data_IF_177385814177
#
_entry.id   IF_177385814177
#
_cell.length_a   1.000
_cell.length_b   1.000
_cell.length_c   1.000
_cell.angle_alpha   90.00
_cell.angle_beta   90.00
_cell.angle_gamma   90.00
#
_symmetry.space_group_name_H-M   'P 1'
#
loop_
_entity.id
_entity.type
_entity.pdbx_description
1 polymer ?
#
# COMPACT_ATOMS: atom_id res chain seq x y z
N UNK A 1 3.95 -6.38 -30.71
CA UNK A 1 3.29 -5.78 -29.27
C UNK A 1 3.31 -4.62 -28.88
N UNK A 2 1.78 -3.98 -28.66
CA UNK A 2 1.47 -2.77 -28.39
C UNK A 2 1.76 -3.12 -26.27
N UNK A 3 2.98 -2.32 -26.26
CA UNK A 3 2.72 -2.51 -24.42
C UNK A 3 1.81 -1.55 -23.71
N UNK A 4 0.85 -1.83 -23.79
CA UNK A 4 -0.66 -1.50 -22.65
C UNK A 4 0.08 -1.16 -21.56
N UNK A 5 1.04 -0.17 -21.92
CA UNK A 5 1.08 0.60 -20.12
C UNK A 5 -0.17 0.93 -19.56
N UNK A 6 0.33 -0.03 -18.68
CA UNK A 6 -1.09 -0.23 -18.00
C UNK A 6 -1.24 1.19 -17.09
N UNK A 7 -2.15 2.14 -17.20
CA UNK A 7 -1.88 3.25 -16.52
C UNK A 7 -2.32 3.17 -15.30
N UNK A 8 -1.50 2.83 -14.40
CA UNK A 8 -1.85 2.39 -12.96
C UNK A 8 -2.58 3.65 -12.16
N UNK A 9 -1.89 5.30 -13.05
CA UNK A 9 -2.50 6.24 -11.96
C UNK A 9 -4.22 6.10 -12.35
N UNK A 10 -4.92 5.45 -13.44
CA UNK A 10 -6.47 5.19 -13.47
C UNK A 10 -6.93 4.38 -12.29
N UNK A 11 -6.36 3.91 -11.25
CA UNK A 11 -6.81 2.84 -10.73
C UNK A 11 -7.68 3.60 -9.26
N UNK A 12 -9.04 2.97 -8.74
CA UNK A 12 -9.33 3.20 -8.09
C UNK A 12 -8.72 3.43 -6.86
N UNK A 13 -8.42 4.87 -6.08
CA UNK A 13 -8.09 4.74 -4.73
C UNK A 13 -8.37 3.67 -3.72
N UNK A 14 -9.70 3.24 -3.65
CA UNK A 14 -10.11 2.08 -2.83
C UNK A 14 -9.74 1.11 -2.93
N UNK A 15 -9.47 0.70 -4.45
CA UNK A 15 -8.70 -0.71 -4.79
C UNK A 15 -7.01 -0.44 -4.92
N UNK A 16 -6.40 0.11 -4.60
CA UNK A 16 -4.72 0.73 -3.94
C UNK A 16 -5.16 0.61 -2.85
N UNK A 17 -5.66 0.91 -1.57
CA UNK A 17 -5.91 0.78 -0.63
C UNK A 17 -6.31 -0.89 -0.14
N UNK A 18 -6.67 -1.47 -0.90
CA UNK A 18 -7.02 -2.77 -0.88
C UNK A 18 -5.71 -3.86 -1.26
N UNK A 19 -5.09 -3.16 -2.28
CA UNK A 19 -3.27 -3.82 -2.72
C UNK A 19 -2.64 -3.81 -1.40
N UNK A 20 -2.60 -2.33 -1.02
CA UNK A 20 -1.30 -1.75 0.04
C UNK A 20 -1.76 -2.60 1.32
N UNK A 21 -3.07 -3.17 1.45
CA UNK A 21 -2.95 -3.53 2.89
C UNK A 21 -2.54 -5.07 2.56
N UNK A 22 -2.94 -5.70 1.60
CA UNK A 22 -2.40 -7.03 0.98
C UNK A 22 -0.50 -7.26 1.23
N UNK A 23 -0.25 -5.86 0.66
CA UNK A 23 1.65 -6.02 0.31
C UNK A 23 1.63 -6.58 1.94
N UNK A 24 2.21 -7.65 2.51
CA UNK A 24 2.42 -8.30 3.75
C UNK A 24 3.59 -7.81 3.95
N UNK A 25 4.88 -7.69 3.09
CA UNK A 25 6.25 -7.07 2.94
C UNK A 25 6.29 -5.43 2.73
N UNK A 26 7.22 -4.79 3.89
CA UNK A 26 7.23 -3.31 3.85
C UNK A 26 8.05 -3.33 2.30
N UNK A 27 9.11 -4.09 2.21
CA UNK A 27 9.48 -3.77 1.24
C UNK A 27 8.72 -3.19 -0.08
N UNK A 28 7.92 -3.98 -0.46
CA UNK A 28 6.72 -3.71 -1.72
C UNK A 28 6.22 -2.92 -1.24
N UNK A 29 5.52 -2.75 -0.53
CA UNK A 29 4.68 -1.27 -0.21
C UNK A 29 5.70 -0.03 -0.24
N UNK A 30 6.77 -0.01 -0.14
CA UNK A 30 7.90 0.86 -0.16
C UNK A 30 8.50 1.30 -1.93
N UNK A 31 8.37 -0.31 -2.67
CA UNK A 31 8.51 -0.35 -3.98
C UNK A 31 6.81 0.77 -4.63
N UNK A 32 5.44 0.29 -4.47
CA UNK A 32 4.63 0.97 -4.58
C UNK A 32 4.53 2.12 -4.80
N UNK A 33 5.38 2.81 -3.68
CA UNK A 33 5.76 4.26 -3.80
C UNK A 33 6.22 5.10 -4.90
N UNK A 34 6.74 4.07 -5.64
CA UNK A 34 7.59 4.65 -7.16
C UNK A 34 6.71 4.40 -8.26
N UNK A 35 5.96 4.36 -8.54
CA UNK A 35 4.80 3.76 -9.65
C UNK A 35 4.09 5.35 -10.44
N UNK A 36 3.47 5.64 -9.27
CA UNK A 36 3.30 7.28 -9.70
C UNK A 36 3.07 8.23 -8.46
N UNK A 37 2.21 9.26 -8.76
CA UNK A 37 2.65 10.30 -7.68
C UNK A 37 0.83 9.75 -6.92
N UNK A 38 -0.27 9.27 -7.26
CA UNK A 38 -1.30 8.79 -7.06
C UNK A 38 -1.07 7.26 -6.59
N UNK A 39 -0.60 6.45 -6.05
CA UNK A 39 0.01 5.32 -5.64
C UNK A 39 1.31 6.22 -4.17
N UNK A 40 2.00 6.79 -4.63
CA UNK A 40 2.44 7.55 -3.16
C UNK A 40 1.46 8.38 -2.61
N UNK A 41 0.82 8.97 -2.77
CA UNK A 41 -0.22 9.76 -2.21
C UNK A 41 -1.33 8.94 -1.54
N UNK A 42 -1.42 7.73 -1.81
CA UNK A 42 -2.35 6.32 -1.34
C UNK A 42 -1.86 6.03 -0.24
N UNK A 43 -0.25 5.69 -0.27
CA UNK A 43 0.36 5.11 0.51
C UNK A 43 0.84 5.92 1.54
N UNK A 44 0.81 7.31 1.79
CA UNK A 44 1.13 8.05 2.90
C UNK A 44 -0.30 7.76 3.77
N UNK A 45 -1.37 8.70 3.08
CA UNK A 45 -2.48 8.24 3.86
C UNK A 45 -2.57 6.79 4.59
N UNK A 46 -2.40 5.42 3.64
CA UNK A 46 -2.70 4.59 4.30
C UNK A 46 -0.89 4.03 5.43
N UNK A 47 0.08 4.85 4.95
CA UNK A 47 1.18 4.83 6.20
C UNK A 47 0.75 5.50 7.61
N UNK A 48 0.16 6.83 7.94
CA UNK A 48 -0.26 6.85 8.74
C UNK A 48 -1.92 5.97 9.51
N UNK A 49 -2.90 5.75 8.66
CA UNK A 49 -3.57 3.97 9.70
C UNK A 49 -2.75 3.44 9.75
N UNK A 50 -2.01 2.79 8.93
CA UNK A 50 -1.38 1.27 9.59
C UNK A 50 -0.58 2.02 10.41
N UNK A 51 0.19 2.59 10.94
CA UNK A 51 1.25 3.10 12.45
C UNK A 51 -0.40 2.84 13.35
N UNK A 52 -1.33 3.30 13.56
CA UNK A 52 -2.10 3.37 14.17
C UNK A 52 -3.09 1.70 14.52
N UNK A 53 -2.92 0.89 13.34
CA UNK A 53 -3.25 -0.58 13.50
C UNK A 53 -1.87 -1.35 13.94
N UNK A 54 -0.24 -0.72 13.43
CA UNK A 54 0.54 -1.42 13.96
C UNK A 54 0.86 -1.65 15.04
N UNK A 55 0.59 -0.44 15.97
CA UNK A 55 0.16 -0.74 17.75
C UNK A 55 -0.87 -2.08 17.86
N UNK A 56 -1.79 -2.36 17.21
CA UNK A 56 -2.58 -3.31 17.62
C UNK A 56 -2.15 -4.57 17.11
N UNK A 57 -1.92 -4.53 15.86
CA UNK A 57 -1.22 -6.20 15.07
C UNK A 57 0.44 -6.71 16.01
N UNK A 58 1.25 -5.50 16.42
CA UNK A 58 2.64 -6.32 17.48
C UNK A 58 2.16 -6.56 18.71
N UNK A 59 0.47 -6.03 18.56
CA UNK A 59 0.34 -6.74 20.49
C UNK A 59 0.20 -7.95 20.25
N UNK A 60 -0.96 -8.42 19.16
CA UNK A 60 -1.24 -10.01 18.90
C UNK A 60 -0.23 -10.70 18.45
N UNK A 61 0.91 -10.48 17.86
CA UNK A 61 2.39 -11.33 17.22
C UNK A 61 3.14 -11.77 18.79
N UNK A 62 2.88 -10.73 19.70
CA UNK A 62 3.91 -10.86 20.71
C UNK A 62 2.79 -11.69 22.33
N UNK A 63 1.59 -12.15 21.49
CA UNK A 63 1.20 -12.89 22.62
C UNK A 63 0.58 -14.19 22.41
N UNK A 64 1.54 -15.00 21.12
CA UNK A 64 1.42 -16.30 21.28
C UNK A 64 2.40 -17.45 21.32
#
# INVERSE_FOLDING_TARGET
MSETLSDWSKLCPDLLRSIFGRLIISKDFYRSRTVCSDWYSVSTTYAACSHAKKETLRDCVMNA
#
